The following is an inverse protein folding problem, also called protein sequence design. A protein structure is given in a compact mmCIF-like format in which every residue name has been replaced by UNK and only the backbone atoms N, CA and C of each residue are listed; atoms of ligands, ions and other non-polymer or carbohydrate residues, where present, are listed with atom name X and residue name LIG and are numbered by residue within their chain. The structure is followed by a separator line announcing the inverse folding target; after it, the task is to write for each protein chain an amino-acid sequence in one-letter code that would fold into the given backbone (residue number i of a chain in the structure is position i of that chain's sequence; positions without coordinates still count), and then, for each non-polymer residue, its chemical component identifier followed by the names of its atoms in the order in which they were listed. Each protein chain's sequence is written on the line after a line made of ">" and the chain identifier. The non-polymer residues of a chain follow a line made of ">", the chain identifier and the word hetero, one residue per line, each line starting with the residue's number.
data_IF_211974572840
#
_entry.id   IF_211974572840
#
_cell.length_a   1.000
_cell.length_b   1.000
_cell.length_c   1.000
_cell.angle_alpha   90.00
_cell.angle_beta   90.00
_cell.angle_gamma   90.00
#
_symmetry.space_group_name_H-M   'P 1'
#
loop_
_entity.id
_entity.type
_entity.pdbx_description
1 polymer ?
#
# COMPACT_ATOMS: atom_id res chain seq x y z
N UNK A 1 30.12 -26.85 -17.63
CA UNK A 1 28.53 -26.26 -17.08
C UNK A 1 28.55 -25.43 -18.11
N UNK A 2 28.25 -26.11 -19.26
CA UNK A 2 27.97 -24.39 -20.27
C UNK A 2 26.86 -23.30 -20.21
N UNK A 3 26.63 -22.71 -19.36
CA UNK A 3 25.49 -21.91 -19.06
C UNK A 3 25.28 -20.79 -20.70
N UNK A 4 24.47 -21.46 -21.35
CA UNK A 4 24.07 -20.85 -22.69
C UNK A 4 23.76 -19.44 -22.33
N UNK A 5 23.93 -18.24 -23.51
CA UNK A 5 23.53 -16.88 -23.49
C UNK A 5 22.20 -16.86 -23.43
N UNK A 6 21.59 -17.87 -23.76
CA UNK A 6 20.55 -17.72 -23.57
C UNK A 6 19.47 -17.48 -22.18
N UNK A 7 19.72 -18.36 -21.28
CA UNK A 7 19.68 -18.53 -19.88
C UNK A 7 20.18 -17.32 -19.51
N UNK A 8 20.90 -16.67 -19.61
CA UNK A 8 21.14 -15.73 -18.96
C UNK A 8 20.77 -14.27 -19.12
N UNK A 9 19.90 -14.29 -20.51
CA UNK A 9 18.91 -13.28 -20.87
C UNK A 9 17.85 -13.95 -20.43
N UNK A 10 17.45 -14.68 -20.33
CA UNK A 10 16.31 -15.09 -19.79
C UNK A 10 16.11 -14.69 -17.97
N UNK A 11 17.11 -15.40 -17.58
CA UNK A 11 17.09 -14.72 -15.90
C UNK A 11 17.12 -13.18 -15.88
N UNK A 12 18.31 -12.65 -16.62
CA UNK A 12 18.08 -11.01 -17.17
C UNK A 12 16.65 -9.93 -17.23
N UNK A 13 16.34 -10.91 -17.83
CA UNK A 13 14.40 -10.51 -18.09
C UNK A 13 13.47 -10.47 -16.91
N UNK A 14 13.90 -11.96 -16.33
CA UNK A 14 13.00 -12.39 -15.16
C UNK A 14 13.52 -11.26 -14.26
N UNK A 15 13.92 -10.95 -13.90
CA UNK A 15 14.43 -9.61 -12.74
C UNK A 15 14.16 -8.66 -13.03
N UNK A 16 13.83 -7.92 -14.29
CA UNK A 16 13.72 -6.72 -15.03
C UNK A 16 11.76 -6.67 -14.68
N UNK A 17 11.37 -7.87 -15.32
CA UNK A 17 10.19 -7.69 -15.26
C UNK A 17 9.18 -8.21 -13.63
N UNK A 18 10.02 -8.34 -12.74
CA UNK A 18 9.43 -8.57 -11.69
C UNK A 18 9.83 -7.38 -10.62
N UNK A 19 10.87 -6.72 -11.14
CA UNK A 19 10.87 -5.04 -11.03
C UNK A 19 10.15 -4.04 -11.01
N UNK A 20 9.61 -4.70 -12.61
CA UNK A 20 8.80 -2.95 -13.06
C UNK A 20 7.39 -3.27 -12.87
N UNK A 21 6.79 -4.53 -11.97
CA UNK A 21 5.54 -4.48 -11.41
C UNK A 21 5.15 -4.63 -9.88
N UNK A 22 6.63 -4.60 -9.23
CA UNK A 22 6.25 -3.68 -7.82
C UNK A 22 6.44 -2.22 -7.75
N UNK A 23 7.21 -1.72 -8.76
CA UNK A 23 6.82 -0.35 -9.01
C UNK A 23 5.76 0.85 -9.61
N UNK A 24 4.51 -0.24 -9.96
CA UNK A 24 3.44 0.57 -10.06
C UNK A 24 2.67 0.93 -8.80
N UNK A 25 2.63 0.71 -8.00
CA UNK A 25 2.00 0.68 -6.46
C UNK A 25 2.47 1.55 -5.85
N UNK A 26 2.04 3.07 -5.20
CA UNK A 26 2.24 3.81 -4.18
C UNK A 26 2.59 3.20 -2.80
N UNK A 27 2.43 4.05 -1.79
CA UNK A 27 2.64 3.56 -0.63
C UNK A 27 1.73 3.01 0.12
N UNK A 28 0.59 4.02 -0.37
CA UNK A 28 -0.81 3.50 0.78
C UNK A 28 -1.50 2.54 0.06
N UNK A 29 -1.80 1.68 0.87
CA UNK A 29 -2.67 0.75 0.32
C UNK A 29 -4.09 0.73 0.66
N UNK A 30 -4.85 1.12 -0.16
CA UNK A 30 -6.46 1.38 0.20
C UNK A 30 -6.89 -0.22 0.85
N UNK A 31 -8.05 0.13 1.50
CA UNK A 31 -8.53 -1.15 2.22
C UNK A 31 -8.01 -2.07 3.42
N UNK A 32 -6.55 -1.62 3.51
CA UNK A 32 -6.21 -1.91 5.13
C UNK A 32 -6.85 -1.39 6.36
N UNK A 33 -7.15 -0.27 6.24
CA UNK A 33 -7.45 0.14 7.66
C UNK A 33 -8.96 -0.11 7.41
N UNK A 34 -9.31 -0.08 9.05
CA UNK A 34 -10.88 -0.79 8.97
C UNK A 34 -11.92 0.91 8.83
N UNK A 35 -13.03 0.66 8.82
CA UNK A 35 -13.68 1.09 8.22
C UNK A 35 -13.95 2.92 9.18
N UNK A 36 -13.47 2.88 10.76
CA UNK A 36 -13.49 4.10 11.63
C UNK A 36 -12.16 4.40 11.81
N UNK A 37 -11.09 3.97 11.40
CA UNK A 37 -9.88 4.08 11.78
C UNK A 37 -9.18 5.92 11.51
N UNK A 38 -9.92 6.62 10.44
CA UNK A 38 -9.26 7.77 9.89
C UNK A 38 -10.49 8.87 10.44
N UNK A 39 -10.74 8.82 11.78
CA UNK A 39 -11.43 9.49 12.35
C UNK A 39 -10.28 9.76 13.61
N UNK A 40 -9.86 11.36 14.11
CA UNK A 40 -8.94 12.03 14.57
C UNK A 40 -9.77 11.40 16.43
N UNK A 41 -8.88 11.20 16.79
CA UNK A 41 -9.01 10.59 18.34
C UNK A 41 -10.00 11.91 19.04
N UNK A 42 -11.68 12.23 19.23
CA UNK A 42 -11.68 13.26 19.93
C UNK A 42 -10.97 13.63 21.80
N UNK A 43 -10.51 13.13 22.41
CA UNK A 43 -9.54 12.96 23.60
C UNK A 43 -8.24 13.34 23.13
N UNK A 44 -7.53 14.06 23.95
CA UNK A 44 -6.20 13.94 23.94
C UNK A 44 -5.59 12.93 24.96
N UNK A 45 -4.27 12.70 24.41
CA UNK A 45 -4.05 11.42 25.00
C UNK A 45 -2.71 10.58 23.80
N UNK A 46 -1.99 9.51 24.52
CA UNK A 46 -1.35 8.50 23.55
C UNK A 46 -1.73 7.75 22.72
N UNK A 47 -2.14 7.55 22.06
CA UNK A 47 -3.05 6.09 21.31
C UNK A 47 -2.20 5.19 20.34
N UNK A 48 -2.53 3.79 20.70
CA UNK A 48 -1.46 2.91 19.84
C UNK A 48 -2.30 1.91 19.00
N UNK A 49 -2.13 2.04 17.97
CA UNK A 49 -2.88 0.83 17.04
C UNK A 49 -1.87 0.21 16.27
N UNK A 50 -2.09 -1.18 15.72
CA UNK A 50 -1.10 -2.05 15.40
C UNK A 50 -2.05 -2.87 14.05
N UNK A 51 -1.10 -2.13 12.62
CA UNK A 51 -2.01 -3.24 11.39
C UNK A 51 -1.18 -4.52 11.19
N UNK A 52 -1.71 -5.17 10.84
CA UNK A 52 -0.91 -6.58 10.58
C UNK A 52 -1.63 -6.80 8.79
N UNK A 53 -1.22 -6.92 8.03
CA UNK A 53 -1.62 -7.58 6.31
C UNK A 53 -0.72 -8.30 6.27
N UNK A 54 -1.69 -9.78 5.97
CA UNK A 54 -1.19 -10.67 4.76
C UNK A 54 -1.99 -10.04 3.48
N UNK A 55 -0.66 -10.83 2.52
CA UNK A 55 -1.42 -10.75 1.03
C UNK A 55 -0.54 -11.88 0.62
N UNK A 56 -1.39 -12.64 -0.60
CA UNK A 56 -0.86 -13.70 -1.73
C UNK A 56 -1.52 -13.51 -2.92
N UNK A 57 -0.53 -13.78 -3.70
CA UNK A 57 -1.06 -13.15 -4.87
C UNK A 57 -0.24 -14.67 -5.81
N UNK A 58 -0.92 -15.74 -6.79
CA UNK A 58 -0.41 -16.98 -7.40
C UNK A 58 -0.65 -16.42 -8.71
N UNK A 59 -0.97 -15.33 -9.24
CA UNK A 59 -0.66 -14.97 -10.66
C UNK A 59 -1.14 -13.17 -10.94
N UNK A 60 -0.53 -12.89 -11.93
CA UNK A 60 -0.80 -11.49 -12.36
C UNK A 60 -2.22 -11.74 -13.81
N UNK A 61 -2.62 -10.38 -13.57
CA UNK A 61 -3.95 -10.52 -14.59
C UNK A 61 -3.50 -8.84 -15.24
N UNK A 62 -4.11 -8.65 -16.29
CA UNK A 62 -4.35 -7.33 -16.84
C UNK A 62 -5.70 -6.63 -16.36
N UNK A 63 -5.62 -5.08 -16.71
CA UNK A 63 -7.07 -4.85 -16.68
C UNK A 63 -8.31 -5.25 -17.17
N UNK A 64 -8.11 -6.46 -18.23
CA UNK A 64 -9.44 -6.93 -19.12
C UNK A 64 -9.37 -8.49 -18.44
N UNK A 65 -8.49 -8.61 -17.15
CA UNK A 65 -8.47 -9.95 -16.57
C UNK A 65 -7.65 -11.19 -17.24
N UNK A 66 -7.37 -11.03 -18.01
CA UNK A 66 -6.52 -11.77 -18.92
C UNK A 66 -4.70 -12.06 -18.10
N UNK A 67 -4.77 -13.26 -18.33
CA UNK A 67 -3.09 -13.52 -17.51
C UNK A 67 -2.67 -12.74 -18.49
N UNK A 68 -1.63 -11.75 -18.14
CA UNK A 68 -0.45 -11.17 -18.83
C UNK A 68 0.33 -11.56 -19.56
N UNK A 69 1.11 -13.05 -19.29
CA UNK A 69 1.99 -13.18 -18.94
C UNK A 69 2.39 -14.70 -20.37
N UNK A 70 1.43 -14.36 -21.51
CA UNK A 70 1.97 -15.40 -22.58
C UNK A 70 2.42 -13.53 -23.56
N UNK A 71 3.97 -13.85 -23.89
CA UNK A 71 4.66 -12.87 -24.69
C UNK A 71 4.58 -14.04 -26.02
N UNK A 72 4.04 -13.75 -27.00
CA UNK A 72 4.89 -14.45 -28.74
C UNK A 72 6.39 -13.55 -28.23
N UNK A 73 7.42 -14.27 -28.21
CA UNK A 73 9.30 -13.61 -28.72
C UNK A 73 9.16 -14.69 -30.29
N UNK A 74 10.43 -14.05 -30.57
CA UNK A 74 11.05 -14.95 -31.73
C UNK A 74 11.52 -16.04 -31.42
N UNK A 75 11.15 -16.97 -30.27
CA UNK A 75 11.37 -18.17 -29.60
C UNK A 75 10.28 -19.03 -29.24
N UNK A 76 9.35 -18.33 -29.64
CA UNK A 76 8.18 -19.08 -28.98
C UNK A 76 7.30 -18.02 -28.31
N UNK A 77 6.32 -19.33 -27.64
CA UNK A 77 5.29 -18.71 -26.12
C UNK A 77 5.84 -18.94 -25.12
N UNK A 78 6.34 -17.60 -24.25
CA UNK A 78 6.76 -17.68 -23.09
C UNK A 78 5.81 -17.69 -21.56
N UNK A 79 6.00 -17.98 -20.65
CA UNK A 79 4.80 -18.31 -19.50
C UNK A 79 5.57 -17.73 -18.73
N UNK A 80 4.79 -17.07 -18.03
CA UNK A 80 5.80 -16.80 -16.51
C UNK A 80 4.85 -17.15 -15.51
N UNK A 81 4.83 -17.67 -14.52
CA UNK A 81 4.20 -18.09 -12.96
C UNK A 81 4.90 -17.40 -11.78
N UNK A 82 4.24 -16.68 -11.20
CA UNK A 82 4.55 -15.97 -10.24
C UNK A 82 3.80 -16.37 -8.99
N UNK A 83 4.61 -16.22 -7.96
CA UNK A 83 4.03 -16.46 -6.62
C UNK A 83 4.48 -15.26 -6.17
N UNK A 84 3.87 -14.54 -4.68
CA UNK A 84 4.20 -13.42 -4.31
C UNK A 84 3.50 -13.27 -2.70
N UNK A 85 3.83 -13.68 -1.89
CA UNK A 85 3.96 -13.63 -0.43
C UNK A 85 3.78 -12.10 0.53
N UNK A 86 3.50 -11.42 1.04
CA UNK A 86 3.63 -10.27 1.92
C UNK A 86 2.91 -9.95 3.05
N UNK A 87 3.91 -10.35 4.12
CA UNK A 87 3.78 -9.87 5.51
C UNK A 87 3.87 -8.56 5.94
N UNK A 88 2.80 -7.67 6.08
CA UNK A 88 3.12 -6.29 6.85
C UNK A 88 2.56 -6.29 8.10
N UNK A 89 3.62 -5.66 8.98
CA UNK A 89 2.92 -5.05 10.51
C UNK A 89 4.08 -3.48 10.69
N UNK A 90 2.50 -2.85 10.62
CA UNK A 90 2.97 -1.47 10.59
C UNK A 90 2.08 -0.43 12.39
N UNK A 91 3.09 -0.60 13.46
CA UNK A 91 2.44 -0.30 14.28
C UNK A 91 2.36 1.21 14.27
N UNK A 92 1.45 1.70 14.97
CA UNK A 92 1.23 3.51 14.90
C UNK A 92 1.17 4.19 16.07
N UNK A 93 1.77 4.89 16.06
CA UNK A 93 2.50 5.98 17.86
C UNK A 93 1.75 7.20 17.27
N UNK A 94 0.31 7.14 17.60
CA UNK A 94 -0.74 8.89 17.75
C UNK A 94 -0.68 9.72 19.19
N UNK A 95 -0.47 10.98 18.66
CA UNK A 95 -0.57 11.57 19.65
C UNK A 95 -1.69 12.93 19.43
N UNK A 96 -2.95 12.97 19.96
CA UNK A 96 -4.04 13.64 19.92
C UNK A 96 -3.55 14.66 21.08
N UNK A 97 -3.61 15.86 20.61
CA UNK A 97 -3.35 16.98 21.59
C UNK A 97 -4.79 17.74 22.08
N UNK A 98 -4.32 18.69 23.20
CA UNK A 98 -5.32 19.68 23.49
C UNK A 98 -5.34 20.71 22.84
N UNK A 99 -5.04 21.09 21.28
CA UNK A 99 -4.76 21.98 20.38
C UNK A 99 -5.60 22.26 19.44
N UNK A 100 -6.31 22.79 19.54
CA UNK A 100 -6.97 23.25 18.02
C UNK A 100 -6.63 23.91 17.05
N UNK A 101 -6.91 23.50 15.72
CA UNK A 101 -6.35 24.49 14.51
C UNK A 101 -7.55 24.55 13.31
N UNK A 102 -7.75 25.61 13.27
CA UNK A 102 -8.93 25.90 12.03
C UNK A 102 -10.28 25.28 12.87
N UNK A 103 -10.19 25.12 13.95
CA UNK A 103 -11.76 24.66 14.69
C UNK A 103 -11.53 23.06 15.18
N UNK A 104 -10.34 22.52 14.53
CA UNK A 104 -10.27 21.29 14.59
C UNK A 104 -9.84 20.28 15.99
N UNK A 105 -10.04 19.00 15.98
CA UNK A 105 -8.87 18.43 16.80
C UNK A 105 -7.05 18.23 16.00
N UNK A 106 -6.36 18.59 17.02
CA UNK A 106 -5.12 18.45 16.20
C UNK A 106 -4.68 17.27 16.19
N UNK A 107 -4.35 16.27 16.07
CA UNK A 107 -3.30 14.88 15.92
C UNK A 107 -2.03 14.78 14.71
N UNK A 108 -0.78 14.09 15.93
CA UNK A 108 -0.07 13.73 14.60
C UNK A 108 0.14 12.32 14.95
N UNK A 109 1.27 11.34 13.80
CA UNK A 109 1.60 10.56 14.47
C UNK A 109 2.98 9.81 13.39
N UNK A 110 3.27 8.40 13.80
CA UNK A 110 4.45 7.50 13.32
C UNK A 110 4.14 6.49 12.78
N UNK A 111 4.30 5.96 11.73
CA UNK A 111 3.65 4.09 11.37
C UNK A 111 5.23 3.97 10.88
N UNK A 112 6.59 3.36 11.17
CA UNK A 112 7.33 2.35 11.19
C UNK A 112 6.57 0.96 10.59
N UNK A 113 7.12 1.32 9.47
CA UNK A 113 6.82 -0.11 8.70
C UNK A 113 7.78 -1.66 8.90
N UNK A 114 7.37 -2.74 9.42
CA UNK A 114 8.13 -3.98 8.75
C UNK A 114 7.42 -4.86 7.61
N UNK A 115 8.45 -5.75 7.05
CA UNK A 115 7.68 -6.85 6.20
C UNK A 115 8.59 -7.77 6.50
N UNK A 116 7.74 -9.17 5.76
CA UNK A 116 8.46 -10.15 5.08
C UNK A 116 7.87 -10.42 3.67
N UNK A 117 9.17 -10.14 2.44
CA UNK A 117 8.24 -10.59 1.35
C UNK A 117 8.90 -11.49 0.94
N UNK A 118 7.87 -12.47 0.18
CA UNK A 118 8.43 -13.82 -0.31
C UNK A 118 7.98 -13.60 -1.98
N UNK A 119 9.15 -13.72 -2.93
CA UNK A 119 8.49 -13.75 -4.25
C UNK A 119 9.45 -15.06 -5.04
N UNK A 120 8.30 -15.81 -5.85
CA UNK A 120 8.95 -16.78 -6.68
C UNK A 120 8.55 -16.45 -7.83
N UNK A 121 9.00 -16.80 -9.18
CA UNK A 121 8.81 -16.86 -10.42
C UNK A 121 9.63 -17.72 -11.25
N UNK A 122 8.06 -18.13 -11.97
CA UNK A 122 8.89 -19.19 -12.95
C UNK A 122 8.81 -19.05 -14.56
N UNK A 123 9.51 -18.95 -15.37
CA UNK A 123 9.50 -18.45 -16.58
C UNK A 123 9.62 -20.18 -17.85
N UNK A 124 8.98 -20.25 -18.18
CA UNK A 124 8.92 -21.72 -19.26
C UNK A 124 9.13 -20.99 -20.39
N UNK A 125 10.22 -21.05 -21.17
CA UNK A 125 9.84 -20.86 -22.73
C UNK A 125 10.81 -22.07 -23.65
N UNK A 126 9.56 -22.80 -24.43
CA UNK A 126 9.86 -24.10 -25.34
C UNK A 126 9.90 -25.05 -24.05
N UNK A 127 11.71 -25.98 -23.85
CA UNK A 127 11.80 -26.69 -23.22
C UNK A 127 12.39 -26.12 -21.93
N UNK A 128 12.92 -25.07 -21.89
CA UNK A 128 13.61 -24.14 -20.74
C UNK A 128 12.88 -23.69 -19.89
N UNK A 129 13.34 -24.09 -18.34
CA UNK A 129 12.81 -23.33 -17.36
C UNK A 129 13.84 -23.16 -16.56
N UNK A 130 13.37 -21.59 -16.28
CA UNK A 130 14.55 -20.38 -15.35
C UNK A 130 13.28 -20.47 -14.17
N UNK A 131 13.92 -20.21 -12.68
CA UNK A 131 12.96 -20.24 -11.54
C UNK A 131 13.92 -19.12 -10.65
N UNK A 132 13.21 -18.03 -10.24
CA UNK A 132 13.69 -17.43 -9.08
C UNK A 132 12.91 -17.34 -8.22
N UNK A 133 13.74 -17.45 -6.37
CA UNK A 133 12.94 -17.69 -5.55
C UNK A 133 13.73 -16.74 -4.47
N UNK A 134 13.34 -15.20 -3.74
CA UNK A 134 14.00 -14.26 -3.37
C UNK A 134 12.94 -13.97 -1.74
N UNK A 135 13.54 -13.69 -0.93
CA UNK A 135 12.93 -13.94 0.87
C UNK A 135 13.61 -12.26 0.66
N UNK A 136 12.90 -11.36 1.18
CA UNK A 136 13.14 -10.10 2.02
C UNK A 136 12.89 -10.49 3.82
N UNK A 137 13.08 -10.11 4.34
CA UNK A 137 12.67 -9.71 5.60
C UNK A 137 13.45 -8.15 6.08
N UNK A 138 12.83 -7.14 6.83
CA UNK A 138 13.58 -6.16 7.24
C UNK A 138 12.34 -4.55 7.45
N UNK A 139 12.94 -3.63 7.81
CA UNK A 139 12.35 -2.57 7.90
C UNK A 139 11.95 -1.81 6.75
N UNK A 140 10.49 -1.23 6.41
CA UNK A 140 9.86 -0.74 5.12
C UNK A 140 10.35 0.68 5.57
N UNK A 141 9.71 1.36 4.69
CA UNK A 141 9.27 2.90 4.71
C UNK A 141 8.55 3.14 5.33
N UNK A 142 8.52 4.37 6.81
CA UNK A 142 8.03 4.86 7.39
C UNK A 142 7.15 6.04 7.16
N UNK A 143 6.16 5.81 7.54
CA UNK A 143 5.08 6.55 7.41
C UNK A 143 4.89 7.71 8.75
N UNK A 144 4.72 9.31 8.11
CA UNK A 144 4.88 10.71 9.18
C UNK A 144 3.79 11.50 9.00
N UNK A 145 2.96 11.34 9.90
CA UNK A 145 2.10 12.56 9.80
C UNK A 145 1.80 13.50 10.66
N UNK A 146 2.43 14.72 10.51
CA UNK A 146 2.51 15.63 11.09
C UNK A 146 1.26 16.25 10.96
N UNK A 147 0.17 16.44 10.48
CA UNK A 147 -1.01 17.30 10.19
C UNK A 147 -2.19 16.08 10.06
N UNK A 148 -2.81 15.93 11.54
CA UNK A 148 -3.79 15.27 11.26
C UNK A 148 -4.96 16.02 12.05
N UNK A 149 -6.02 16.86 11.10
CA UNK A 149 -6.78 17.80 11.57
C UNK A 149 -8.22 17.01 11.60
N UNK A 150 -9.35 16.78 12.89
CA UNK A 150 -10.39 16.35 13.07
C UNK A 150 -11.74 17.24 13.85
N UNK A 151 -12.64 17.32 12.57
CA UNK A 151 -14.14 18.34 13.18
C UNK A 151 -14.79 17.10 13.62
N UNK A 152 -15.36 17.15 14.91
CA UNK A 152 -16.56 16.05 15.31
C UNK A 152 -17.67 17.23 15.41
N UNK A 153 -19.15 16.25 15.02
CA UNK A 153 -20.26 17.17 14.76
C UNK A 153 -21.02 16.13 14.90
N UNK A 154 -22.18 16.59 15.28
CA UNK A 154 -23.41 15.70 16.27
C UNK A 154 -23.65 13.72 15.59
N UNK A 155 -23.78 14.66 14.45
CA UNK A 155 -23.92 13.55 13.11
C UNK A 155 -22.79 12.93 12.02
N UNK A 156 -21.60 13.40 12.21
CA UNK A 156 -20.70 13.79 11.17
C UNK A 156 -19.02 13.90 12.07
N UNK A 157 -18.41 12.95 11.37
CA UNK A 157 -16.74 13.14 11.46
C UNK A 157 -16.22 13.27 10.20
N UNK A 158 -15.40 14.40 10.15
CA UNK A 158 -14.56 14.89 9.25
C UNK A 158 -13.11 15.00 9.74
N UNK A 159 -12.29 14.44 8.63
CA UNK A 159 -10.59 14.38 8.88
C UNK A 159 -9.92 15.39 7.95
N UNK A 160 -8.71 15.51 8.22
CA UNK A 160 -8.18 16.04 7.01
C UNK A 160 -6.67 15.57 7.58
N UNK A 161 -5.55 14.80 6.47
CA UNK A 161 -3.84 14.67 7.09
C UNK A 161 -3.44 14.89 5.97
N UNK A 162 -2.38 15.26 6.94
CA UNK A 162 -0.79 15.70 5.45
C UNK A 162 0.28 15.05 5.87
N UNK A 163 0.92 14.23 5.29
CA UNK A 163 2.56 13.22 6.11
C UNK A 163 2.86 13.05 4.52
N UNK A 164 3.98 12.05 4.88
CA UNK A 164 4.70 11.52 3.78
C UNK A 164 5.59 10.08 4.52
N UNK A 165 6.01 9.00 3.41
CA UNK A 165 6.42 7.99 3.89
C UNK A 165 8.24 8.25 3.33
N UNK A 166 8.58 7.93 4.15
CA UNK A 166 10.30 8.72 4.38
C UNK A 166 10.94 7.29 3.80
N UNK A 167 11.85 7.10 2.73
CA UNK A 167 12.76 5.94 2.30
C UNK A 167 13.29 5.00 3.41
N UNK A 168 13.42 4.78 4.36
CA UNK A 168 14.03 4.24 5.27
C UNK A 168 14.51 2.57 5.62
N UNK A 169 13.33 2.01 4.69
CA UNK A 169 13.50 0.17 4.50
C UNK A 169 14.90 0.30 3.38
N UNK A 170 15.22 -0.94 3.75
CA UNK A 170 16.24 -1.32 2.67
C UNK A 170 16.13 -1.06 0.99
N UNK A 171 16.35 -0.53 0.14
CA UNK A 171 16.10 -0.58 -0.95
C UNK A 171 17.12 -0.79 -1.58
N UNK A 172 17.50 -1.49 -2.84
CA UNK A 172 18.63 -2.23 -3.80
C UNK A 172 17.90 -2.02 -5.11
N UNK A 173 18.39 -1.25 -6.45
CA UNK A 173 17.59 -1.33 -7.65
C UNK A 173 18.34 -2.74 -8.14
N UNK A 174 19.50 -3.38 -7.60
CA UNK A 174 19.76 -4.70 -8.57
C UNK A 174 19.37 -6.20 -7.96
N UNK A 175 18.89 -5.34 -6.53
CA UNK A 175 18.74 -6.83 -6.21
C UNK A 175 17.08 -6.38 -5.72
N UNK A 176 16.02 -8.10 -6.18
CA UNK A 176 14.99 -8.42 -5.64
C UNK A 176 14.58 -8.39 -4.38
N UNK A 177 15.39 -7.89 -3.15
CA UNK A 177 15.10 -8.44 -1.89
C UNK A 177 14.79 -6.84 -1.13
N UNK A 178 14.11 -6.06 -1.99
CA UNK A 178 14.37 -5.06 -1.44
C UNK A 178 12.34 -5.26 -0.35
N UNK A 179 12.57 -4.14 0.77
CA UNK A 179 11.26 -4.17 1.52
C UNK A 179 10.88 -2.54 1.54
N UNK A 180 11.78 -1.57 1.69
CA UNK A 180 11.56 -0.58 0.80
C UNK A 180 11.16 -0.36 -0.60
N UNK A 181 10.62 0.95 -0.71
CA UNK A 181 10.48 1.55 -2.45
C UNK A 181 11.67 2.06 -2.99
N UNK A 182 12.38 2.62 -2.20
CA UNK A 182 13.36 3.50 -2.79
C UNK A 182 13.24 4.65 -3.37
N UNK A 183 11.99 5.61 -2.89
CA UNK A 183 11.62 6.90 -2.57
C UNK A 183 10.90 7.48 -1.55
N UNK A 184 10.69 8.44 -1.64
CA UNK A 184 9.24 9.69 -0.43
C UNK A 184 8.24 9.69 -1.21
N UNK A 185 7.02 9.56 -0.49
CA UNK A 185 6.02 9.52 -1.18
C UNK A 185 5.23 11.19 -0.18
N UNK A 186 5.12 11.98 -0.79
CA UNK A 186 3.69 12.78 0.21
C UNK A 186 2.50 12.39 -0.23
N UNK A 187 1.72 12.67 1.39
CA UNK A 187 0.60 11.90 0.65
C UNK A 187 -0.46 13.21 1.53
N UNK A 188 -1.78 13.31 0.89
CA UNK A 188 -2.97 14.28 1.43
C UNK A 188 -3.85 13.34 1.48
N UNK A 189 -4.67 13.06 2.86
CA UNK A 189 -5.87 12.37 3.07
C UNK A 189 -6.81 13.24 3.61
N UNK A 190 -8.38 12.97 3.29
CA UNK A 190 -9.46 13.48 3.55
C UNK A 190 -10.32 12.61 3.93
N UNK A 191 -10.77 12.39 4.73
CA UNK A 191 -12.06 11.29 5.36
C UNK A 191 -13.00 12.19 5.35
N UNK A 192 -14.64 11.61 5.72
CA UNK A 192 -15.93 11.81 6.38
C UNK A 192 -16.68 10.73 6.91
N UNK A 193 -16.93 10.42 8.01
CA UNK A 193 -17.95 9.71 8.89
C UNK A 193 -19.58 10.26 8.48
N UNK A 194 -20.61 9.65 8.07
CA UNK A 194 -22.01 9.76 8.57
C UNK A 194 -22.51 9.16 9.06
N UNK A 195 -23.00 9.65 10.89
CA UNK A 195 -23.71 8.49 11.57
C UNK A 195 -25.05 9.01 11.37
N UNK A 196 -25.69 7.56 11.00
CA UNK A 196 -27.49 7.47 10.24
C UNK A 196 -28.18 6.97 11.94
N UNK A 197 -27.49 7.46 12.77
CA UNK A 197 -28.24 7.55 14.36
C UNK A 197 -27.52 7.86 15.38
N UNK A 198 -28.33 9.07 16.49
CA UNK A 198 -27.85 9.37 17.27
C UNK A 198 -26.38 8.55 18.33
N UNK A 199 -27.14 7.27 18.46
CA UNK A 199 -26.21 7.16 19.39
C UNK A 199 -24.52 6.24 18.26
N UNK A 200 -24.47 6.93 16.89
CA UNK A 200 -23.55 6.38 16.55
C UNK A 200 -22.96 4.99 15.84
N UNK A 201 -24.28 4.69 15.71
CA UNK A 201 -24.23 2.93 16.30
C UNK A 201 -23.70 2.23 14.60
N UNK A 202 -24.28 3.20 13.46
CA UNK A 202 -24.13 2.82 12.23
C UNK A 202 -23.31 3.97 11.80
N UNK A 203 -22.53 4.00 10.96
CA UNK A 203 -21.67 5.01 10.03
C UNK A 203 -21.75 4.81 8.55
N UNK A 204 -21.63 5.50 7.67
CA UNK A 204 -20.90 5.44 6.25
C UNK A 204 -19.98 6.05 6.62
N UNK A 205 -18.52 6.02 5.76
CA UNK A 205 -17.98 6.12 5.27
C UNK A 205 -17.20 7.03 4.12
N UNK A 206 -16.50 7.79 4.11
CA UNK A 206 -15.73 8.03 2.36
C UNK A 206 -14.52 8.33 2.70
N UNK A 207 -13.75 7.91 2.26
CA UNK A 207 -12.05 8.83 1.98
C UNK A 207 -11.65 8.87 0.90
N UNK A 208 -10.56 9.81 0.43
CA UNK A 208 -9.77 10.01 -0.95
C UNK A 208 -8.37 10.36 0.09
N UNK A 209 -7.17 9.72 -0.55
CA UNK A 209 -6.07 9.58 -0.37
C UNK A 209 -5.53 10.00 -1.82
N UNK A 210 -4.77 11.00 -2.02
CA UNK A 210 -3.86 11.55 -3.07
C UNK A 210 -2.29 10.92 -2.72
N UNK A 211 -1.27 10.62 -3.45
CA UNK A 211 0.09 10.34 -3.25
C UNK A 211 0.95 10.94 -4.55
N UNK A 212 1.67 11.56 -4.07
CA UNK A 212 2.52 12.01 -5.03
C UNK A 212 4.40 11.65 -4.74
N UNK A 213 5.09 11.48 -5.56
CA UNK A 213 6.08 10.45 -5.73
C UNK A 213 6.97 11.04 -5.85
N UNK A 214 8.45 10.92 -5.44
CA UNK A 214 9.67 11.51 -5.56
C UNK A 214 10.48 10.38 -6.68
N UNK A 215 11.58 10.65 -7.09
CA UNK A 215 12.82 10.24 -8.19
C UNK A 215 12.92 8.46 -7.29
N UNK A 216 12.68 7.88 -7.80
CA UNK A 216 13.85 6.66 -7.34
C UNK A 216 14.88 5.97 -6.71
N UNK A 217 15.35 5.99 -6.13
CA UNK A 217 17.09 6.04 -5.39
C UNK A 217 17.58 5.27 -6.89
N UNK A 218 18.83 5.19 -7.50
CA UNK A 218 19.69 4.61 -8.06
C UNK A 218 18.67 4.51 -9.73
N UNK A 219 18.08 5.04 -10.16
CA UNK A 219 16.77 5.18 -11.26
C UNK A 219 16.74 6.17 -11.69
N UNK A 220 16.17 6.70 -13.02
CA UNK A 220 15.81 7.84 -13.32
C UNK A 220 14.10 7.90 -13.61
N UNK A 221 13.27 7.19 -12.60
CA UNK A 221 11.99 7.29 -12.72
C UNK A 221 11.21 7.56 -11.74
N UNK A 222 10.68 7.93 -12.02
CA UNK A 222 9.62 8.69 -11.05
C UNK A 222 8.63 8.15 -11.13
N UNK A 223 7.42 7.44 -10.17
CA UNK A 223 6.03 7.07 -10.34
C UNK A 223 4.65 7.67 -10.23
N UNK A 224 4.21 8.07 -10.83
CA UNK A 224 3.08 8.40 -11.56
C UNK A 224 2.24 8.76 -10.34
N UNK A 225 1.73 10.07 -10.32
CA UNK A 225 0.51 10.35 -8.84
C UNK A 225 -0.26 8.79 -9.04
N UNK A 226 -0.93 9.01 -7.74
CA UNK A 226 -2.07 8.37 -7.43
C UNK A 226 -3.00 8.80 -6.26
N UNK A 227 -4.19 8.49 -6.95
CA UNK A 227 -5.32 8.84 -6.12
C UNK A 227 -6.40 7.23 -5.85
N UNK A 228 -6.83 7.49 -4.18
CA UNK A 228 -7.98 6.26 -3.83
C UNK A 228 -9.08 6.88 -3.07
N UNK A 229 -10.03 6.28 -3.36
CA UNK A 229 -10.90 6.31 -2.77
C UNK A 229 -11.78 5.07 -2.18
N UNK A 230 -11.97 5.26 -1.00
CA UNK A 230 -12.41 4.22 -0.23
C UNK A 230 -13.66 4.52 0.38
N UNK A 231 -14.75 3.55 0.49
CA UNK A 231 -15.95 3.74 0.79
C UNK A 231 -16.50 2.49 1.79
N UNK A 232 -16.98 2.70 2.89
CA UNK A 232 -18.32 1.74 3.77
C UNK A 232 -19.30 1.89 4.32
N UNK A 233 -19.41 0.75 4.97
CA UNK A 233 -20.66 0.76 5.74
C UNK A 233 -20.27 -0.01 7.19
N UNK A 234 -20.49 0.66 8.65
CA UNK A 234 -20.48 -0.25 9.90
C UNK A 234 -21.29 -0.36 10.56
N UNK A 235 -22.05 -1.11 11.19
CA UNK A 235 -22.78 -0.96 12.22
C UNK A 235 -22.04 -1.34 13.25
N UNK A 236 -22.38 -1.10 14.68
CA UNK A 236 -22.01 -1.46 16.23
C UNK A 236 -23.37 -2.12 16.36
N UNK A 237 -23.40 -4.09 16.46
CA UNK A 237 -24.45 -4.85 17.26
C UNK A 237 -24.39 -4.63 18.36
N UNK A 238 -23.04 -4.20 19.24
CA UNK A 238 -22.97 -4.09 20.55
C UNK A 238 -21.60 -3.31 20.97
N UNK A 239 -21.84 -3.12 22.03
CA UNK A 239 -20.59 -2.08 22.69
C UNK A 239 -19.22 -2.90 22.39
N UNK A 240 -19.06 -3.82 21.77
CA UNK A 240 -18.01 -5.33 21.77
C UNK A 240 -17.88 -5.26 20.22
N UNK A 241 -18.91 -5.42 19.53
CA UNK A 241 -19.23 -6.36 17.92
C UNK A 241 -19.31 -5.19 17.10
N UNK A 242 -18.58 -4.71 15.81
CA UNK A 242 -19.11 -4.01 15.05
C UNK A 242 -18.74 -4.96 13.20
N UNK A 243 -19.88 -5.19 12.72
CA UNK A 243 -19.66 -5.23 11.46
C UNK A 243 -19.74 -4.34 10.16
N UNK A 244 -18.94 -4.89 9.02
CA UNK A 244 -19.31 -3.79 8.17
C UNK A 244 -18.76 -4.36 6.61
N UNK A 245 -18.36 -4.00 5.95
CA UNK A 245 -18.49 -3.67 4.53
C UNK A 245 -17.53 -2.79 4.10
N UNK A 246 -16.50 -2.86 3.30
CA UNK A 246 -15.63 -1.70 2.54
C UNK A 246 -15.60 -2.23 1.08
N UNK A 247 -15.33 -1.01 0.49
CA UNK A 247 -14.49 -0.95 -1.05
C UNK A 247 -13.43 0.27 -1.45
N UNK A 248 -12.88 -0.30 -2.14
CA UNK A 248 -12.14 0.99 -2.94
C UNK A 248 -12.06 1.13 -3.92
N UNK A 249 -11.38 1.91 -4.96
CA UNK A 249 -11.23 1.89 -6.22
C UNK A 249 -9.39 3.00 -5.98
N UNK A 250 -8.72 2.82 -7.01
CA UNK A 250 -7.58 3.30 -6.86
C UNK A 250 -6.94 3.54 -8.71
N UNK A 251 -7.08 4.67 -8.76
CA UNK A 251 -5.79 5.11 -10.16
C UNK A 251 -5.00 5.67 -10.00
N UNK A 252 -3.98 5.60 -11.27
CA UNK A 252 -2.94 6.56 -11.29
C UNK A 252 -3.17 7.49 -12.00
N UNK A 253 -3.32 8.61 -11.65
CA UNK A 253 -3.41 9.80 -12.81
C UNK A 253 -2.27 10.82 -13.11
N UNK A 254 -1.19 10.39 -13.01
CA UNK A 254 -0.34 10.81 -13.65
C UNK A 254 0.90 9.87 -14.35
N UNK A 255 1.62 9.88 -15.26
CA UNK A 255 2.10 8.91 -15.49
C UNK A 255 3.43 8.78 -15.10
N UNK A 256 4.30 7.51 -15.22
CA UNK A 256 6.05 7.71 -15.23
C UNK A 256 6.72 8.34 -15.21
#
# INVERSE_FOLDING_TARGET
>A
MKVSVSGLLAMALICNISMAQARTMGHYAPGVVSIRDLAVPPVPGFFYAQYNAYYEADRYVDGDGNKRLDFESEGGEVELETDVDVLAIAPVFLWSTSKTILGANYAFYVAPNFGKTSVAAKLSLLDQVGKTDDDAIGMGDTFVQPIWLGWQGERYDLAFGAGAYLPTGKYDAEDGDSIGLGFWTGQLQSSAYWYLDEARASALEFAVTYEFHGEQEDTDITLGDHVSLEYGYSQYLSQRIEVGISGYSQWQVEKD
#
